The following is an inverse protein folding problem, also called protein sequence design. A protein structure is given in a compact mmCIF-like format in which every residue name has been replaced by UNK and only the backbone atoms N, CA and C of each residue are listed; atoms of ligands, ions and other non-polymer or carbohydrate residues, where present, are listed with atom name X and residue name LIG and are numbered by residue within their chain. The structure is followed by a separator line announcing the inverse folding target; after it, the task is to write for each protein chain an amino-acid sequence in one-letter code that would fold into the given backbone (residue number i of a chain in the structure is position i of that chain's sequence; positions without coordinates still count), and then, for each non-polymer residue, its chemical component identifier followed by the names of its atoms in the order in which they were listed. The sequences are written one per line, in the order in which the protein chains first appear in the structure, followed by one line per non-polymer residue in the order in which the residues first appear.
data_IF_755904617847
#
_entry.id   IF_755904617847
#
_cell.length_a   1.000
_cell.length_b   1.000
_cell.length_c   1.000
_cell.angle_alpha   90.00
_cell.angle_beta   90.00
_cell.angle_gamma   90.00
#
_symmetry.space_group_name_H-M   'P 1'
#
loop_
_entity.id
_entity.type
_entity.pdbx_description
1 polymer ?
#
# COMPACT_ATOMS: atom_id res chain seq x y z
N UNK A 1 -9.76 10.41 25.80
CA UNK A 1 -9.92 9.94 24.63
C UNK A 1 -8.54 10.09 23.61
N UNK A 2 -7.38 9.35 23.34
CA UNK A 2 -6.13 8.99 22.89
C UNK A 2 -6.87 9.66 21.67
N UNK A 3 -6.06 10.26 20.82
CA UNK A 3 -6.41 11.48 19.68
C UNK A 3 -5.13 10.41 18.71
N UNK A 4 -5.77 9.96 17.81
CA UNK A 4 -5.16 8.89 16.72
C UNK A 4 -4.15 8.79 15.83
N UNK A 5 -3.21 8.32 16.26
CA UNK A 5 -1.75 9.13 15.32
C UNK A 5 -2.08 9.27 14.01
N UNK A 6 -1.73 10.64 13.85
CA UNK A 6 -1.40 10.93 12.09
C UNK A 6 -0.70 9.68 11.50
N UNK A 7 -1.03 9.35 10.33
CA UNK A 7 -1.18 8.64 9.21
C UNK A 7 -0.12 9.01 8.12
N UNK A 8 1.22 8.58 8.12
CA UNK A 8 2.16 8.54 6.67
C UNK A 8 2.52 7.38 6.19
N UNK A 9 2.82 7.78 4.55
CA UNK A 9 3.28 6.87 3.87
C UNK A 9 4.39 7.66 3.39
N UNK A 10 5.16 6.20 3.71
CA UNK A 10 7.00 6.33 3.15
C UNK A 10 6.41 6.42 1.21
N UNK A 11 7.62 6.84 0.59
CA UNK A 11 7.62 7.13 -1.02
C UNK A 11 7.97 5.58 -1.18
N UNK A 12 8.48 4.72 -0.58
CA UNK A 12 8.63 3.34 -1.15
C UNK A 12 7.34 2.88 -1.22
N UNK A 13 6.31 2.47 0.06
CA UNK A 13 4.42 2.33 0.03
C UNK A 13 3.88 2.64 -0.91
N UNK A 14 4.05 4.58 -1.14
CA UNK A 14 3.16 5.00 -1.87
C UNK A 14 3.45 4.42 -3.52
N UNK A 15 4.71 4.58 -3.92
CA UNK A 15 5.02 4.56 -5.17
C UNK A 15 5.37 2.93 -5.57
N UNK A 16 4.77 1.83 -4.85
CA UNK A 16 4.49 0.22 -5.03
C UNK A 16 2.95 0.38 -5.01
N UNK A 17 2.12 1.01 -4.28
CA UNK A 17 0.56 0.93 -4.61
C UNK A 17 0.19 1.48 -5.85
N UNK A 18 0.82 2.83 -6.19
CA UNK A 18 0.42 3.82 -7.12
C UNK A 18 1.24 2.75 -8.68
N UNK A 19 2.10 2.22 -8.93
CA UNK A 19 2.52 1.49 -9.99
C UNK A 19 1.71 0.56 -9.79
N UNK A 20 1.51 0.10 -8.95
CA UNK A 20 0.44 -1.20 -9.15
C UNK A 20 -0.72 -1.23 -9.73
N UNK A 21 -1.06 -0.19 -9.59
CA UNK A 21 -2.22 0.12 -10.06
C UNK A 21 -2.10 0.55 -11.62
N UNK A 22 -1.01 1.25 -11.47
CA UNK A 22 -1.06 1.63 -12.51
C UNK A 22 -0.31 0.05 -14.25
N UNK A 23 0.12 -0.31 -13.74
CA UNK A 23 0.56 -1.83 -13.88
C UNK A 23 -0.53 -2.49 -14.67
N UNK A 24 -1.67 -2.45 -14.08
CA UNK A 24 -2.86 -3.55 -14.04
C UNK A 24 -4.26 -2.37 -13.69
N UNK A 25 -4.33 -1.55 -15.13
CA UNK A 25 -5.26 -0.54 -15.55
C UNK A 25 -7.02 -0.69 -15.34
N UNK A 26 -6.67 -2.00 -16.12
CA UNK A 26 -8.11 -2.64 -16.28
C UNK A 26 -8.66 -3.88 -15.51
N UNK A 27 -7.91 -3.67 -14.35
CA UNK A 27 -8.21 -4.97 -13.15
C UNK A 27 -8.20 -4.55 -11.78
N UNK A 28 -9.24 -4.96 -11.45
CA UNK A 28 -8.94 -5.20 -9.89
C UNK A 28 -7.55 -5.28 -9.23
N UNK A 29 -6.99 -5.20 -8.32
CA UNK A 29 -5.86 -5.36 -7.35
C UNK A 29 -6.00 -4.77 -5.74
N UNK A 30 -5.13 -5.93 -5.25
CA UNK A 30 -5.02 -5.51 -3.83
C UNK A 30 -3.87 -6.20 -3.72
N UNK A 31 -3.10 -5.70 -2.00
CA UNK A 31 -2.03 -6.20 -1.96
C UNK A 31 -2.28 -5.48 -0.30
N UNK A 32 -0.88 -5.72 0.54
CA UNK A 32 -0.72 -5.76 1.85
C UNK A 32 0.27 -4.28 2.53
N UNK A 33 -0.05 -3.75 3.09
CA UNK A 33 0.13 -2.19 4.03
C UNK A 33 1.28 -3.16 5.46
N UNK A 34 2.43 -2.43 5.92
CA UNK A 34 3.64 -2.90 6.35
C UNK A 34 3.69 -1.68 7.25
N UNK A 35 4.15 -1.87 8.79
CA UNK A 35 4.39 -1.13 9.60
C UNK A 35 5.50 -1.68 10.34
N UNK A 36 6.66 -0.86 10.61
CA UNK A 36 7.59 -1.41 11.48
C UNK A 36 7.70 -1.08 13.34
N UNK A 37 6.60 0.03 13.30
CA UNK A 37 6.38 0.43 15.06
C UNK A 37 4.88 0.35 14.43
N UNK A 38 4.29 0.21 15.69
CA UNK A 38 3.04 0.69 16.45
C UNK A 38 3.14 1.70 17.62
N UNK A 39 2.18 2.43 17.51
CA UNK A 39 2.44 3.44 18.81
C UNK A 39 3.31 4.88 18.48
N UNK A 40 3.78 4.55 17.18
CA UNK A 40 4.49 6.28 16.63
C UNK A 40 3.45 7.36 16.44
N UNK A 41 3.80 8.44 16.51
CA UNK A 41 3.06 9.51 15.78
C UNK A 41 4.03 10.73 15.26
N UNK A 42 3.91 10.49 13.51
CA UNK A 42 2.74 10.13 12.91
C UNK A 42 3.65 8.32 12.95
N UNK A 43 2.11 7.42 12.53
CA UNK A 43 2.54 5.85 12.43
C UNK A 43 2.96 5.96 10.85
N UNK A 44 3.73 5.22 10.51
CA UNK A 44 4.27 5.30 9.29
C UNK A 44 4.16 3.61 8.69
N UNK A 45 3.63 4.36 7.24
CA UNK A 45 3.65 3.05 6.57
C UNK A 45 4.82 2.83 5.85
N UNK A 46 5.35 1.72 6.22
CA UNK A 46 6.86 1.49 5.76
C UNK A 46 7.23 1.06 4.56
N UNK A 47 6.20 0.37 3.93
CA UNK A 47 6.66 -0.52 2.89
C UNK A 47 4.98 -1.12 2.38
N UNK A 48 4.76 -1.43 0.76
CA UNK A 48 4.19 -2.00 0.61
C UNK A 48 3.80 -3.72 -0.11
N UNK A 49 3.25 -4.28 -0.18
CA UNK A 49 3.62 -5.45 -0.71
C UNK A 49 2.35 -6.03 -2.17
N UNK A 50 2.54 -5.83 -3.27
CA UNK A 50 1.63 -5.73 -4.12
C UNK A 50 1.02 -7.81 -4.04
N UNK A 51 0.08 -8.08 -4.08
CA UNK A 51 -0.86 -9.24 -3.71
C UNK A 51 -1.13 -9.76 -5.07
N UNK A 52 -2.05 -9.52 -5.34
CA UNK A 52 -3.41 -10.22 -6.68
C UNK A 52 -3.75 -9.08 -7.78
N UNK A 53 -3.60 -9.35 -9.12
CA UNK A 53 -4.18 -8.58 -10.19
C UNK A 53 -5.16 -9.61 -10.65
N UNK A 54 -5.36 -10.90 -10.70
CA UNK A 54 -6.17 -11.77 -11.31
C UNK A 54 -6.83 -12.63 -10.01
N UNK A 55 -8.24 -13.14 -10.71
CA UNK A 55 -8.99 -13.81 -9.55
C UNK A 55 -8.98 -13.61 -8.35
N UNK A 56 -9.20 -12.33 -7.82
CA UNK A 56 -9.14 -11.70 -6.50
C UNK A 56 -10.15 -12.53 -5.92
N UNK A 57 -9.75 -13.30 -4.81
CA UNK A 57 -10.84 -13.73 -3.89
C UNK A 57 -10.75 -15.65 -3.77
N UNK A 58 -9.70 -15.64 -4.01
CA UNK A 58 -8.66 -17.09 -3.75
C UNK A 58 -7.87 -17.40 -2.66
N UNK A 59 -8.68 -17.78 -1.47
CA UNK A 59 -8.05 -17.62 -0.06
C UNK A 59 -7.57 -18.64 0.18
N UNK A 60 -7.01 -19.51 -0.40
CA UNK A 60 -6.35 -20.00 -0.93
C UNK A 60 -4.91 -19.65 -0.72
N UNK A 61 -4.54 -18.98 -1.92
CA UNK A 61 -3.44 -18.18 -2.16
C UNK A 61 -2.79 -17.09 -1.15
N UNK A 62 -4.04 -15.91 -0.88
CA UNK A 62 -4.10 -15.13 0.50
C UNK A 62 -3.81 -15.96 1.55
N UNK A 63 -3.79 -16.73 2.02
CA UNK A 63 -3.01 -17.65 3.10
C UNK A 63 -1.47 -17.78 3.45
N UNK A 64 -1.22 -18.40 1.97
CA UNK A 64 -0.04 -18.71 2.00
C UNK A 64 0.79 -17.49 1.41
N UNK A 65 0.34 -16.22 0.33
CA UNK A 65 0.96 -15.24 0.85
C UNK A 65 1.30 -14.29 2.31
N UNK A 66 0.22 -14.53 3.32
CA UNK A 66 0.09 -13.94 4.49
C UNK A 66 1.44 -14.52 5.27
N UNK A 67 1.50 -15.85 5.42
CA UNK A 67 2.42 -16.39 5.59
C UNK A 67 3.83 -16.59 5.40
N UNK A 68 4.07 -16.23 4.09
CA UNK A 68 5.36 -15.94 3.62
C UNK A 68 5.66 -14.54 3.81
N UNK A 69 4.95 -13.25 3.81
CA UNK A 69 5.15 -11.91 4.35
C UNK A 69 5.52 -12.06 5.95
N UNK A 70 4.75 -12.35 7.06
CA UNK A 70 4.72 -12.84 8.10
C UNK A 70 6.10 -13.52 9.06
N UNK A 71 6.01 -14.83 7.76
CA UNK A 71 7.46 -15.09 8.15
C UNK A 71 8.96 -14.14 7.63
N UNK A 72 8.67 -13.62 6.90
CA UNK A 72 9.98 -12.80 6.11
C UNK A 72 10.04 -11.60 7.03
N UNK A 73 9.27 -10.97 7.50
CA UNK A 73 8.93 -9.55 8.23
C UNK A 73 8.70 -9.37 9.50
N UNK A 74 7.81 -10.45 10.47
CA UNK A 74 8.20 -10.61 11.26
C UNK A 74 8.75 -11.08 12.37
N UNK A 75 9.79 -11.53 11.70
CA UNK A 75 10.96 -12.17 12.57
C UNK A 75 12.06 -11.44 12.99
N UNK A 76 12.60 -10.73 11.66
CA UNK A 76 14.14 -10.37 11.10
C UNK A 76 13.88 -8.67 11.51
N UNK A 77 12.66 -7.86 10.88
CA UNK A 77 12.25 -6.39 11.08
C UNK A 77 11.01 -5.75 12.01
N UNK A 78 11.11 -6.52 12.86
CA UNK A 78 9.36 -5.98 13.73
C UNK A 78 8.44 -5.06 12.98
N UNK A 79 8.21 -5.84 11.56
CA UNK A 79 7.26 -5.27 10.76
C UNK A 79 5.80 -5.77 11.03
N UNK A 80 4.84 -5.39 10.69
CA UNK A 80 3.50 -5.55 10.76
C UNK A 80 2.83 -5.78 9.72
N UNK A 81 1.95 -6.52 9.95
CA UNK A 81 1.02 -6.02 8.78
C UNK A 81 0.10 -5.49 9.32
N UNK A 82 -0.25 -3.85 9.05
CA UNK A 82 -0.81 -3.05 9.47
C UNK A 82 -2.47 -2.97 8.55
N UNK A 83 -2.42 -3.34 7.71
CA UNK A 83 -3.64 -3.32 6.42
C UNK A 83 -3.85 -3.27 5.42
N UNK A 84 -4.60 -3.64 4.37
CA UNK A 84 -4.76 -4.01 2.87
C UNK A 84 -4.86 -2.22 2.15
N UNK A 85 -4.33 -2.47 1.11
CA UNK A 85 -4.85 -1.85 -0.55
C UNK A 85 -5.44 -2.05 -1.52
N UNK A 86 -6.44 -1.62 -1.79
CA UNK A 86 -7.28 -2.40 -3.17
C UNK A 86 -7.36 -1.19 -4.04
N UNK A 87 -7.46 -1.62 -5.15
CA UNK A 87 -8.29 -0.75 -6.28
C UNK A 87 -9.34 -1.68 -7.22
N UNK A 88 -10.10 -0.82 -7.74
CA UNK A 88 -11.33 -1.09 -8.68
C UNK A 88 -10.88 -1.49 -9.51
N UNK A 89 -11.22 -2.25 -10.65
CA UNK A 89 -11.04 -2.65 -12.17
C UNK A 89 -12.13 -1.06 -13.25
N UNK A 90 -13.16 -0.85 -12.24
CA UNK A 90 -13.55 0.28 -12.96
C UNK A 90 -13.03 1.15 -12.26
N UNK A 91 -12.46 2.24 -13.67
CA UNK A 91 -11.78 3.45 -13.04
C UNK A 91 -12.28 4.46 -12.65
N UNK A 92 -13.72 4.94 -12.39
CA UNK A 92 -14.16 5.73 -11.13
C UNK A 92 -15.03 5.21 -9.55
N UNK A 93 -15.40 3.59 -9.69
CA UNK A 93 -15.49 3.18 -8.57
C UNK A 93 -14.27 2.86 -7.75
N UNK A 94 -15.10 3.42 -6.64
CA UNK A 94 -14.14 3.61 -5.68
C UNK A 94 -14.58 2.72 -4.06
N UNK A 95 -15.79 2.17 -4.31
CA UNK A 95 -16.83 0.53 -3.64
C UNK A 95 -15.19 -0.27 -3.35
N UNK A 96 -15.23 -0.72 -1.89
CA UNK A 96 -14.74 -1.94 -1.40
C UNK A 96 -15.84 -3.14 -1.86
N UNK A 97 -15.35 -4.42 -2.66
CA UNK A 97 -16.08 -5.38 -2.52
C UNK A 97 -15.91 -6.07 -1.05
N UNK A 98 -16.55 -7.36 -0.71
CA UNK A 98 -16.54 -7.87 0.12
C UNK A 98 -15.45 -8.62 0.31
N UNK A 99 -14.49 -9.24 -0.53
CA UNK A 99 -13.33 -10.05 -0.20
C UNK A 99 -12.38 -9.06 0.17
N UNK A 100 -12.15 -8.18 -0.61
CA UNK A 100 -10.98 -7.12 0.55
C UNK A 100 -11.42 -6.49 1.62
N UNK A 101 -12.89 -6.11 2.25
CA UNK A 101 -13.58 -6.24 2.97
C UNK A 101 -13.28 -7.27 4.40
N UNK A 102 -13.03 -8.45 3.97
CA UNK A 102 -12.82 -9.37 4.47
C UNK A 102 -11.76 -9.66 4.91
N UNK A 103 -10.46 -9.30 3.79
CA UNK A 103 -9.11 -9.34 4.69
C UNK A 103 -8.57 -8.31 5.55
N UNK A 104 -9.13 -7.24 5.23
CA UNK A 104 -8.95 -5.96 6.12
C UNK A 104 -9.93 -6.56 7.26
N UNK A 105 -10.78 -6.79 7.71
CA UNK A 105 -11.23 -6.90 9.05
C UNK A 105 -10.79 -8.29 9.59
N UNK A 106 -9.69 -9.40 8.89
CA UNK A 106 -8.93 -9.96 9.47
C UNK A 106 -7.26 -9.83 9.98
N UNK A 107 -7.28 -9.30 8.68
CA UNK A 107 -6.03 -8.10 9.28
C UNK A 107 -5.93 -7.24 10.75
N UNK A 108 -7.31 -6.46 10.58
CA UNK A 108 -7.45 -5.37 12.17
C UNK A 108 -7.33 -6.71 12.97
N UNK A 109 -8.09 -7.65 13.15
CA UNK A 109 -7.84 -8.85 14.37
C UNK A 109 -7.24 -8.92 15.07
N UNK A 110 -5.93 -8.94 14.16
CA UNK A 110 -4.50 -9.73 14.79
C UNK A 110 -3.67 -8.37 14.40
N UNK A 111 -3.94 -7.64 14.01
CA UNK A 111 -3.17 -6.12 14.04
C UNK A 111 -3.19 -5.49 15.54
N UNK A 112 -2.07 -5.30 16.70
CA UNK A 112 -2.33 -4.26 17.83
C UNK A 112 -2.39 -2.95 17.03
N UNK A 113 -2.69 -2.27 16.30
CA UNK A 113 -3.25 -1.19 16.49
C UNK A 113 -4.57 -1.30 15.57
N UNK A 114 -5.75 -0.54 15.49
CA UNK A 114 -6.61 -0.36 14.60
C UNK A 114 -5.97 -0.43 12.59
N UNK A 115 -6.62 -1.56 12.30
CA UNK A 115 -6.21 -2.13 11.13
C UNK A 115 -6.83 -0.92 9.96
N UNK A 116 -6.08 -0.71 9.02
CA UNK A 116 -6.14 0.61 7.59
C UNK A 116 -6.51 -0.37 6.33
N UNK A 117 -7.70 -0.06 6.10
CA UNK A 117 -8.34 -0.29 4.49
C UNK A 117 -8.27 0.82 3.23
N UNK A 118 -7.36 1.13 2.34
CA UNK A 118 -7.18 1.98 1.44
C UNK A 118 -7.49 1.71 0.20
N UNK A 119 -8.52 2.68 -0.04
CA UNK A 119 -8.78 2.56 -1.45
C UNK A 119 -8.01 3.58 -2.38
N UNK A 120 -7.41 2.85 -3.55
CA UNK A 120 -6.72 3.59 -4.37
C UNK A 120 -7.82 4.18 -5.55
N UNK A 121 -8.29 5.46 -5.73
CA UNK A 121 -8.77 6.36 -6.03
C UNK A 121 -8.05 6.49 -8.10
N UNK A 122 -8.56 5.28 -8.93
CA UNK A 122 -7.93 5.46 -10.30
C UNK A 122 -8.14 6.76 -10.92
N UNK A 123 -8.65 7.80 -10.67
CA UNK A 123 -9.31 8.98 -11.38
C UNK A 123 -7.88 10.23 -11.13
N UNK A 124 -7.35 9.50 -9.90
CA UNK A 124 -6.36 10.61 -9.51
C UNK A 124 -4.92 9.80 -9.74
N UNK A 125 -4.66 9.01 -10.10
CA UNK A 125 -3.82 9.01 -10.68
C UNK A 125 -3.36 9.13 -11.98
N UNK A 126 -2.44 10.24 -11.57
CA UNK A 126 -1.78 11.15 -13.16
C UNK A 126 0.05 11.59 -13.12
N UNK A 127 0.35 11.69 -14.13
CA UNK A 127 1.86 11.94 -14.16
C UNK A 127 2.34 13.24 -13.57
N UNK A 128 1.57 13.91 -13.58
CA UNK A 128 1.89 15.32 -12.56
C UNK A 128 1.10 15.54 -11.21
N UNK A 129 1.47 14.19 -10.77
CA UNK A 129 1.15 14.23 -9.09
C UNK A 129 1.51 15.00 -8.02
N UNK A 130 1.38 16.20 -8.50
CA UNK A 130 1.46 17.16 -7.41
C UNK A 130 1.15 17.01 -5.99
N UNK A 131 0.15 16.31 -5.80
CA UNK A 131 -1.06 16.09 -4.79
C UNK A 131 -1.11 14.63 -4.19
N UNK A 132 -0.17 13.78 -4.73
CA UNK A 132 -0.35 12.40 -4.60
C UNK A 132 -1.28 11.47 -4.23
N UNK A 133 -1.01 12.32 -2.39
CA UNK A 133 -2.25 11.52 -1.50
C UNK A 133 -3.62 11.51 -1.43
N UNK A 134 -3.65 12.77 -2.74
CA UNK A 134 -5.34 12.62 -2.99
C UNK A 134 -5.95 11.51 -3.09
N UNK A 135 -4.73 10.68 -4.11
CA UNK A 135 -5.09 9.20 -4.98
C UNK A 135 -5.69 7.94 -3.74
N UNK A 136 -5.52 8.05 -2.53
CA UNK A 136 -5.58 7.23 -1.26
C UNK A 136 -6.54 7.64 -0.19
N UNK A 137 -8.01 6.97 -0.63
CA UNK A 137 -8.92 6.90 0.14
C UNK A 137 -8.71 6.24 1.46
N UNK A 138 -8.52 6.35 2.48
CA UNK A 138 -7.91 5.84 3.96
C UNK A 138 -8.93 5.41 4.77
N UNK A 139 -9.65 4.57 4.73
CA UNK A 139 -10.34 4.14 6.15
C UNK A 139 -9.50 3.14 7.50
N UNK A 140 -9.88 3.59 8.31
CA UNK A 140 -9.11 3.01 9.57
C UNK A 140 -10.73 1.90 10.25
N UNK A 141 -9.89 1.11 11.02
CA UNK A 141 -11.21 -0.17 11.88
C UNK A 141 -11.03 0.86 13.23
N UNK A 142 -12.28 1.04 13.52
CA UNK A 142 -12.84 1.04 14.94
C UNK A 142 -13.27 0.05 16.00
N UNK A 143 -13.47 0.26 17.13
CA UNK A 143 -13.54 -1.19 17.95
C UNK A 143 -15.07 -1.33 18.12
N UNK A 144 -15.69 -0.62 17.24
CA UNK A 144 -16.95 -1.27 17.16
C UNK A 144 -17.03 -2.46 15.86
N UNK A 145 -16.24 -2.66 15.25
CA UNK A 145 -16.10 -3.27 13.75
C UNK A 145 -16.49 -2.82 12.43
N UNK A 146 -16.85 -1.17 12.55
CA UNK A 146 -16.88 -0.48 11.33
C UNK A 146 -15.43 0.63 10.73
N UNK A 147 -15.63 0.52 9.67
CA UNK A 147 -14.60 1.32 8.94
C UNK A 147 -15.02 2.99 8.87
N UNK A 148 -14.07 3.92 9.38
CA UNK A 148 -14.45 5.26 9.45
C UNK A 148 -13.42 5.89 8.47
N UNK A 149 -13.98 6.87 7.84
CA UNK A 149 -12.73 7.73 7.18
C UNK A 149 -12.09 8.34 7.51
N UNK A 150 -10.85 8.36 7.64
CA UNK A 150 -9.92 9.57 7.51
C UNK A 150 -10.32 10.96 6.96
N UNK A 151 -10.53 11.84 7.77
CA UNK A 151 -10.85 13.07 7.15
C UNK A 151 -9.00 13.37 6.84
N UNK A 152 -9.17 14.28 5.70
CA UNK A 152 -8.13 14.93 5.28
C UNK A 152 -8.04 16.57 5.77
N UNK A 153 -9.15 16.74 5.72
CA UNK A 153 -9.16 18.55 7.10
C UNK A 153 -7.66 18.37 7.71
N UNK A 154 -7.37 17.97 8.45
CA UNK A 154 -6.68 18.18 9.44
C UNK A 154 -4.68 17.48 9.37
N UNK A 155 -4.71 17.38 7.99
CA UNK A 155 -3.32 16.74 8.26
C UNK A 155 -2.96 15.36 8.66
N UNK A 156 -3.78 14.91 8.91
CA UNK A 156 -4.27 13.26 9.52
C UNK A 156 -3.66 12.40 8.58
N UNK A 157 -3.45 13.12 7.33
CA UNK A 157 -2.74 11.49 6.12
C UNK A 157 -1.22 12.63 5.80
N UNK A 158 -0.85 12.02 5.78
CA UNK A 158 0.47 12.47 5.16
C UNK A 158 1.20 11.51 4.49
N UNK A 159 2.02 12.71 3.52
CA UNK A 159 3.15 11.72 2.71
C UNK A 159 4.66 11.97 2.53
N UNK A 160 5.49 11.52 2.84
CA UNK A 160 6.82 11.19 3.15
C UNK A 160 7.26 12.50 1.63
N UNK A 161 7.93 13.81 2.06
CA UNK A 161 8.76 14.52 1.39
C UNK A 161 9.09 13.92 0.38
N UNK A 162 8.58 14.10 -1.20
CA UNK A 162 9.13 13.75 -2.27
C UNK A 162 8.58 12.43 -3.01
N UNK A 163 7.72 11.93 -2.13
CA UNK A 163 6.96 10.62 -2.22
C UNK A 163 6.20 10.65 -3.76
N UNK A 164 5.69 11.79 -3.98
CA UNK A 164 4.65 11.71 -5.15
C UNK A 164 5.42 12.25 -6.36
N UNK A 165 6.67 12.89 -6.33
CA UNK A 165 7.65 12.98 -7.62
C UNK A 165 8.18 11.76 -7.47
N UNK A 166 8.58 11.10 -6.58
CA UNK A 166 9.38 9.46 -7.11
C UNK A 166 8.32 8.31 -7.45
N UNK A 167 6.98 8.43 -7.22
CA UNK A 167 5.80 7.81 -8.27
C UNK A 167 5.43 8.45 -9.21
N UNK A 168 5.82 9.42 -10.08
CA UNK A 168 5.54 10.47 -11.10
C UNK A 168 6.84 10.05 -11.90
N UNK A 169 8.23 10.15 -10.93
CA UNK A 169 9.34 9.30 -12.04
C UNK A 169 9.29 8.27 -12.25
N UNK A 170 8.85 7.14 -11.44
CA UNK A 170 8.87 5.76 -12.01
C UNK A 170 7.80 5.20 -12.76
N UNK A 171 6.55 5.94 -12.54
CA UNK A 171 5.83 5.76 -14.06
C UNK A 171 6.53 6.00 -15.25
N UNK A 172 6.94 7.66 -15.07
CA UNK A 172 7.45 8.07 -16.02
C UNK A 172 8.48 7.01 -17.01
N UNK A 173 9.64 6.53 -15.94
CA UNK A 173 10.36 5.61 -16.86
C UNK A 173 9.69 4.01 -16.87
N UNK A 174 8.52 3.67 -16.82
CA UNK A 174 7.64 2.68 -16.65
C UNK A 174 8.15 1.91 -16.03
N UNK A 175 8.43 1.75 -14.91
CA UNK A 175 8.93 0.98 -13.75
C UNK A 175 7.81 0.60 -13.20
N UNK A 176 7.07 0.14 -13.26
CA UNK A 176 5.97 -0.01 -12.72
C UNK A 176 5.13 -1.28 -13.82
N UNK A 177 6.14 -1.79 -15.10
CA UNK A 177 5.56 -2.67 -15.87
C UNK A 177 6.67 -3.66 -14.82
N UNK A 178 7.79 -3.54 -14.40
CA UNK A 178 8.96 -4.64 -13.70
C UNK A 178 8.17 -4.86 -12.40
N UNK A 179 7.22 -4.21 -11.79
CA UNK A 179 7.22 -4.43 -10.32
C UNK A 179 6.14 -5.91 -10.36
N UNK A 180 6.69 -6.63 -9.19
CA UNK A 180 6.26 -7.74 -9.28
C UNK A 180 4.82 -8.15 -7.84
N UNK A 181 3.99 -8.90 -8.79
CA UNK A 181 3.09 -8.75 -7.15
C UNK A 181 3.09 -10.69 -7.04
N UNK A 182 2.21 -10.94 -5.69
CA UNK A 182 2.28 -12.37 -5.07
C UNK A 182 1.82 -13.20 -6.71
N UNK A 183 1.07 -12.92 -7.46
CA UNK A 183 0.31 -13.54 -8.67
C UNK A 183 1.77 -14.23 -9.35
N UNK A 184 2.11 -12.34 -9.96
CA UNK A 184 3.73 -13.25 -10.80
C UNK A 184 4.62 -14.35 -10.13
N UNK A 185 5.04 -13.87 -8.83
CA UNK A 185 5.50 -14.98 -8.11
C UNK A 185 5.22 -16.53 -8.14
N UNK A 186 4.05 -16.46 -7.94
CA UNK A 186 3.02 -18.18 -8.09
C UNK A 186 3.60 -18.40 -9.40
N UNK A 187 3.43 -17.75 -10.77
CA UNK A 187 3.53 -17.91 -11.88
C UNK A 187 4.87 -18.55 -11.88
N UNK A 188 5.63 -17.93 -11.21
CA UNK A 188 7.25 -17.79 -11.55
C UNK A 188 8.20 -17.32 -10.26
N UNK A 189 8.06 -18.27 -9.37
CA UNK A 189 8.92 -18.43 -7.77
C UNK A 189 10.16 -17.83 -7.45
N UNK A 190 10.85 -17.65 -8.79
CA UNK A 190 12.18 -16.91 -9.16
C UNK A 190 11.99 -15.22 -9.20
N UNK A 191 10.62 -14.88 -9.76
CA UNK A 191 10.30 -13.33 -9.43
C UNK A 191 10.12 -12.76 -7.89
N UNK A 192 10.94 -11.60 -7.59
CA UNK A 192 10.77 -11.20 -6.30
C UNK A 192 9.78 -10.36 -6.03
N UNK A 193 8.43 -10.52 -5.31
CA UNK A 193 7.36 -10.02 -4.73
C UNK A 193 7.29 -9.21 -3.35
N UNK A 194 9.05 -8.84 -3.08
CA UNK A 194 9.04 -7.67 -2.36
C UNK A 194 9.74 -6.66 -2.88
N UNK A 195 10.23 -6.77 -4.01
CA UNK A 195 10.48 -5.92 -4.89
C UNK A 195 11.96 -5.35 -4.59
N UNK A 196 12.92 -5.51 -4.66
CA UNK A 196 14.26 -5.14 -3.95
C UNK A 196 14.39 -4.50 -4.70
N UNK A 197 14.77 -4.71 -6.25
CA UNK A 197 15.31 -3.43 -7.16
C UNK A 197 14.32 -2.71 -7.46
N UNK A 198 13.22 -2.49 -7.09
CA UNK A 198 12.12 -1.77 -7.18
C UNK A 198 12.41 -0.45 -6.16
N UNK A 199 12.51 -1.32 -4.64
CA UNK A 199 13.15 -0.22 -3.38
C UNK A 199 14.54 0.20 -3.70
N UNK A 200 15.63 0.01 -4.10
CA UNK A 200 16.57 0.86 -4.55
C UNK A 200 16.84 2.03 -5.18
N UNK A 201 15.67 1.87 -6.59
CA UNK A 201 15.26 3.03 -7.44
C UNK A 201 14.27 4.12 -6.61
N UNK A 202 13.41 3.45 -5.92
CA UNK A 202 13.17 4.65 -4.97
C UNK A 202 14.36 5.39 -3.95
N UNK A 203 14.92 4.44 -3.56
CA UNK A 203 15.84 5.03 -2.46
C UNK A 203 17.20 5.87 -3.14
N UNK A 204 17.15 5.04 -4.48
CA UNK A 204 18.02 6.10 -5.40
C UNK A 204 17.77 7.74 -5.40
N UNK A 205 16.63 7.89 -6.23
CA UNK A 205 15.70 8.78 -6.27
C UNK A 205 15.51 9.59 -4.79
N UNK A 206 15.12 9.11 -3.94
CA UNK A 206 15.10 9.73 -3.05
C UNK A 206 16.60 10.88 -2.28
N UNK A 207 17.44 9.87 -2.65
CA UNK A 207 18.71 10.56 -2.40
C UNK A 207 19.27 11.17 -3.24
N UNK A 208 18.67 11.42 -4.41
CA UNK A 208 19.14 12.73 -4.90
C UNK A 208 18.23 13.85 -5.03
N UNK A 209 16.91 14.00 -4.70
CA UNK A 209 16.22 14.95 -4.21
C UNK A 209 16.79 16.08 -3.07
N UNK A 210 17.04 15.01 -1.84
CA UNK A 210 18.44 15.73 -0.65
C UNK A 210 19.27 15.67 -0.77
N UNK A 211 19.80 15.47 -1.68
CA UNK A 211 21.27 15.75 -2.07
C UNK A 211 21.00 17.63 -2.57
N UNK A 212 20.28 17.99 -3.41
CA UNK A 212 20.11 19.20 -4.19
C UNK A 212 19.64 20.56 -3.22
N UNK A 213 19.22 20.30 -1.95
CA UNK A 213 18.87 21.38 -0.95
C UNK A 213 20.04 21.74 0.11
#
# INVERSE_FOLDING_TARGET
MDSLPRLEFSSRAFAKIICHAAKYPSCAINGLLLSSRVGSDPLVVVDAVPLFHDAIGLTPMLEVALAQIESRFGSDKDCIILGVYHANELFSNVQVDVFNQRIADKVSEHCPHPGLLVTVDNTRLSCDMKRGKEALIVRQAESNGKWKLRDDDDNDILLEEGGAECAAHLMSKKAHKNLIDFDNHLDDITKDYVNTSFNDQVEDFMSQIFKDD
#
